data_IF_727755195387
#
_entry.id   IF_727755195387
#
_cell.length_a   1.000
_cell.length_b   1.000
_cell.length_c   1.000
_cell.angle_alpha   90.00
_cell.angle_beta   90.00
_cell.angle_gamma   90.00
#
_symmetry.space_group_name_H-M   'P 1'
#
loop_
_entity.id
_entity.type
_entity.pdbx_description
1 polymer ?
#
# COMPACT_ATOMS: atom_id res chain seq x y z
N UNK A 1 -21.66 -10.87 0.57
CA UNK A 1 -20.87 -10.04 -0.14
C UNK A 1 -19.79 -10.45 -0.88
N UNK A 2 -19.75 -10.39 -2.47
CA UNK A 2 -18.61 -10.85 -3.09
C UNK A 2 -17.49 -10.96 -2.49
N UNK A 3 -16.03 -12.08 -3.38
CA UNK A 3 -14.79 -11.52 -2.40
C UNK A 3 -13.78 -10.35 -3.16
N UNK A 4 -13.63 -9.46 -2.20
CA UNK A 4 -13.05 -8.17 -2.05
C UNK A 4 -11.38 -9.10 -2.94
N UNK A 5 -10.86 -8.76 -3.85
CA UNK A 5 -9.27 -8.60 -4.81
C UNK A 5 -8.95 -6.98 -4.03
N UNK A 6 -7.94 -7.27 -3.07
CA UNK A 6 -7.14 -6.57 -3.02
C UNK A 6 -6.70 -6.16 -4.57
N UNK A 7 -5.93 -6.60 -5.02
CA UNK A 7 -5.36 -5.85 -6.20
C UNK A 7 -6.45 -5.10 -6.93
N UNK A 8 -7.10 -5.14 -7.66
CA UNK A 8 -8.45 -4.37 -8.22
C UNK A 8 -9.82 -4.31 -7.54
N UNK A 9 -9.71 -3.84 -6.32
CA UNK A 9 -11.07 -4.04 -5.46
C UNK A 9 -12.10 -3.56 -6.43
N UNK A 10 -12.07 -2.07 -6.77
CA UNK A 10 -13.02 -1.63 -7.66
C UNK A 10 -12.72 -0.90 -8.77
N UNK A 11 -13.20 0.12 -9.50
CA UNK A 11 -12.88 1.34 -10.40
C UNK A 11 -12.19 2.60 -9.81
N UNK A 12 -11.92 2.78 -8.90
CA UNK A 12 -11.58 3.81 -8.37
C UNK A 12 -9.96 4.02 -7.92
N UNK A 13 -9.67 2.65 -7.35
CA UNK A 13 -8.14 2.42 -7.32
C UNK A 13 -7.69 0.74 -7.34
N UNK A 14 -6.59 0.59 -7.56
CA UNK A 14 -5.84 -0.62 -7.19
C UNK A 14 -4.13 -0.67 -6.80
N UNK A 15 -4.16 -1.80 -6.91
CA UNK A 15 -2.48 -2.12 -6.13
C UNK A 15 -1.47 -2.55 -7.29
N UNK A 16 -0.32 -1.80 -7.40
CA UNK A 16 1.06 -2.14 -8.54
C UNK A 16 2.27 -2.95 -7.58
N UNK A 17 1.98 -3.47 -6.48
CA UNK A 17 2.78 -3.19 -5.24
C UNK A 17 4.29 -5.01 -5.73
N UNK A 18 3.06 -5.63 -6.02
CA UNK A 18 4.13 -6.91 -6.45
C UNK A 18 4.23 -6.73 -7.69
N UNK A 19 3.93 -6.03 -8.62
CA UNK A 19 4.79 -5.57 -9.68
C UNK A 19 6.05 -4.33 -9.28
N UNK A 20 6.47 -3.93 -8.45
CA UNK A 20 7.76 -3.41 -8.21
C UNK A 20 7.39 -1.75 -7.85
N UNK A 21 6.37 -1.24 -8.08
CA UNK A 21 5.63 -0.14 -7.77
C UNK A 21 6.64 0.89 -7.01
N UNK A 22 6.90 0.29 -5.67
CA UNK A 22 6.92 1.05 -4.86
C UNK A 22 8.75 0.71 -4.27
N UNK A 23 9.22 0.18 -5.31
CA UNK A 23 10.64 -0.76 -5.00
C UNK A 23 11.42 0.34 -5.57
N UNK A 24 12.19 1.82 -4.99
CA UNK A 24 12.27 2.63 -5.58
C UNK A 24 13.24 3.39 -4.17
N UNK A 25 14.32 3.95 -4.36
CA UNK A 25 15.23 4.77 -3.02
C UNK A 25 14.18 5.76 -2.89
N UNK A 26 13.35 6.48 -4.37
CA UNK A 26 12.48 7.69 -4.14
C UNK A 26 11.40 6.73 -4.60
N UNK A 27 10.34 6.39 -3.68
CA UNK A 27 8.98 5.96 -3.83
C UNK A 27 7.96 7.04 -3.53
N UNK A 28 8.29 8.56 -3.82
CA UNK A 28 7.07 9.36 -3.31
C UNK A 28 6.21 9.72 -4.51
N UNK A 29 4.93 9.90 -4.43
CA UNK A 29 3.82 9.83 -4.79
C UNK A 29 3.92 10.53 -6.13
N UNK A 30 4.72 11.91 -6.56
CA UNK A 30 5.03 12.12 -7.59
C UNK A 30 6.14 11.23 -8.41
N UNK A 31 7.05 10.96 -7.91
CA UNK A 31 8.39 9.74 -8.79
C UNK A 31 7.52 8.91 -9.26
N UNK A 32 6.55 8.16 -7.95
CA UNK A 32 6.28 6.80 -8.78
C UNK A 32 4.85 7.12 -9.96
N UNK A 33 4.27 8.02 -9.55
CA UNK A 33 3.02 9.12 -10.85
C UNK A 33 3.73 9.08 -11.89
N UNK A 34 4.96 9.95 -12.01
CA UNK A 34 5.67 10.14 -13.44
C UNK A 34 6.30 9.07 -13.94
N UNK A 35 6.77 7.48 -13.38
CA UNK A 35 7.28 6.53 -13.86
C UNK A 35 5.73 5.85 -14.58
N UNK A 36 4.70 5.92 -13.87
CA UNK A 36 3.25 5.28 -14.48
C UNK A 36 2.48 6.17 -15.57
N UNK A 37 3.03 6.88 -15.58
CA UNK A 37 2.48 8.32 -16.92
C UNK A 37 3.34 8.07 -17.91
N UNK A 38 5.14 7.89 -17.65
CA UNK A 38 5.89 7.63 -18.89
C UNK A 38 5.84 6.61 -19.64
N UNK A 39 5.29 5.40 -18.31
CA UNK A 39 4.87 3.83 -19.24
C UNK A 39 3.83 3.92 -19.94
N UNK A 40 2.91 4.29 -19.56
CA UNK A 40 1.44 4.06 -19.62
C UNK A 40 1.12 5.20 -21.52
N UNK A 41 1.87 6.39 -21.25
CA UNK A 41 2.38 7.28 -22.61
C UNK A 41 2.94 6.31 -23.71
N UNK A 42 3.85 5.79 -23.31
CA UNK A 42 4.75 5.20 -23.98
C UNK A 42 3.93 3.75 -24.57
N UNK A 43 3.47 3.36 -23.87
CA UNK A 43 3.18 2.05 -23.77
C UNK A 43 1.99 2.25 -24.89
N UNK A 44 1.07 3.27 -25.05
CA UNK A 44 0.01 3.61 -26.20
C UNK A 44 0.70 4.13 -27.16
N UNK A 45 1.83 4.71 -27.50
CA UNK A 45 2.25 5.32 -28.14
C UNK A 45 2.80 4.20 -29.39
N UNK A 46 3.52 3.10 -28.60
CA UNK A 46 4.21 2.12 -29.24
C UNK A 46 3.40 0.62 -29.72
N UNK A 47 2.16 0.66 -28.84
CA UNK A 47 1.32 -0.63 -28.95
C UNK A 47 0.25 -0.24 -28.90
N UNK A 48 -0.86 0.74 -29.58
CA UNK A 48 -1.65 1.29 -29.64
C UNK A 48 -2.86 0.45 -30.59
N UNK A 49 -1.86 -0.11 -31.73
CA UNK A 49 -2.18 -1.23 -32.86
C UNK A 49 -2.19 -2.25 -32.88
N UNK A 50 -1.61 -2.79 -31.14
CA UNK A 50 -1.24 -3.84 -31.17
C UNK A 50 -0.03 -4.83 -31.48
N UNK A 51 0.72 -4.18 -32.33
CA UNK A 51 2.54 -4.50 -33.13
C UNK A 51 3.36 -5.52 -31.98
N UNK A 52 3.28 -6.47 -31.85
CA UNK A 52 4.11 -7.08 -30.70
C UNK A 52 5.72 -6.49 -30.96
N UNK A 53 5.88 -6.33 -32.22
CA UNK A 53 7.11 -6.33 -32.72
C UNK A 53 7.78 -4.75 -31.92
N UNK A 54 6.97 -4.03 -31.68
CA UNK A 54 6.92 -2.62 -30.70
C UNK A 54 6.97 -2.97 -29.36
N UNK A 55 7.04 -4.01 -28.94
CA UNK A 55 7.27 -4.27 -27.96
C UNK A 55 8.77 -4.10 -27.27
N UNK A 56 9.72 -4.34 -28.02
CA UNK A 56 11.31 -4.96 -27.97
C UNK A 56 11.55 -3.37 -28.11
N UNK A 57 11.01 -2.31 -28.57
CA UNK A 57 11.08 -0.71 -28.61
C UNK A 57 10.50 -0.03 -27.29
N UNK A 58 9.31 -0.59 -27.06
CA UNK A 58 8.78 0.16 -25.82
C UNK A 58 9.73 -0.21 -24.38
N UNK A 59 10.42 -1.68 -24.32
CA UNK A 59 11.07 -1.77 -23.64
C UNK A 59 12.63 -1.19 -23.16
N UNK A 60 13.13 -1.07 -24.61
CA UNK A 60 14.16 -0.23 -24.36
C UNK A 60 14.05 1.04 -24.01
N UNK A 61 13.05 1.87 -24.73
CA UNK A 61 13.09 3.09 -24.38
C UNK A 61 12.80 3.64 -22.91
N UNK A 62 11.75 2.43 -22.01
CA UNK A 62 11.70 2.77 -21.06
C UNK A 62 12.64 1.97 -20.08
N UNK A 63 13.44 1.52 -20.54
CA UNK A 63 14.87 1.42 -19.49
C UNK A 63 16.07 2.55 -19.73
N UNK A 64 15.92 3.60 -20.45
CA UNK A 64 16.65 4.26 -21.30
C UNK A 64 15.91 5.57 -20.05
N UNK A 65 14.69 5.72 -20.00
CA UNK A 65 14.57 6.58 -19.20
C UNK A 65 15.09 6.96 -17.84
N UNK A 66 15.23 8.24 -17.30
CA UNK A 66 15.67 8.20 -16.13
C UNK A 66 14.87 7.89 -14.77
N UNK A 67 14.81 6.81 -14.01
CA UNK A 67 14.19 6.85 -13.13
C UNK A 67 15.15 6.71 -11.42
N UNK A 68 14.39 6.73 -10.48
CA UNK A 68 15.65 6.75 -9.30
C UNK A 68 16.04 5.39 -9.17
N UNK A 69 17.21 4.78 -8.36
CA UNK A 69 17.87 3.68 -8.27
C UNK A 69 16.79 2.80 -7.25
N UNK A 70 16.58 1.39 -7.55
CA UNK A 70 15.81 0.38 -7.17
C UNK A 70 16.21 0.31 -5.75
N UNK A 71 15.39 -0.17 -4.75
CA UNK A 71 15.54 0.23 -3.08
C UNK A 71 16.13 -1.25 -2.70
N UNK A 72 15.58 -2.78 -3.68
CA UNK A 72 15.82 -3.47 -3.53
C UNK A 72 16.47 -4.51 -5.26
N UNK A 73 17.54 -4.71 -4.92
CA UNK A 73 17.94 -5.23 -6.58
C UNK A 73 17.51 -6.50 -7.02
N UNK A 74 17.22 -7.40 -6.05
CA UNK A 74 16.39 -8.97 -6.80
C UNK A 74 15.02 -8.50 -6.35
N UNK A 75 14.37 -7.43 -5.98
CA UNK A 75 12.72 -7.13 -6.91
C UNK A 75 12.99 -6.24 -7.98
N UNK A 76 12.08 -7.40 -8.65
CA UNK A 76 12.10 -6.31 -10.51
C UNK A 76 10.82 -5.12 -10.34
N UNK A 77 11.11 -4.29 -10.72
CA UNK A 77 10.12 -3.16 -11.17
C UNK A 77 9.46 -3.39 -12.96
N UNK A 78 8.35 -4.11 -12.55
CA UNK A 78 8.05 -4.47 -13.80
C UNK A 78 7.59 -2.79 -14.85
N UNK A 79 8.51 -3.40 -16.07
CA UNK A 79 8.30 -2.27 -17.38
C UNK A 79 6.50 -2.14 -17.80
N UNK A 80 5.98 -3.11 -17.85
CA UNK A 80 4.60 -2.70 -18.14
C UNK A 80 3.86 -2.37 -17.23
N UNK A 81 3.88 -2.37 -15.77
CA UNK A 81 3.25 -1.60 -14.93
C UNK A 81 3.05 0.06 -15.32
N UNK A 82 2.14 0.21 -15.54
CA UNK A 82 0.75 1.84 -15.79
C UNK A 82 -0.24 1.70 -15.59
N UNK A 83 -0.68 2.58 -15.81
CA UNK A 83 -2.34 3.29 -15.71
C UNK A 83 -3.46 2.43 -16.75
N UNK A 84 -4.58 1.82 -16.15
CA UNK A 84 -5.21 0.56 -17.02
C UNK A 84 -6.57 1.13 -17.20
N UNK A 85 -6.28 2.56 -17.00
CA UNK A 85 -8.17 3.25 -17.14
C UNK A 85 -7.76 4.45 -17.36
N UNK A 86 -8.83 4.98 -18.33
CA UNK A 86 -8.66 6.54 -18.82
C UNK A 86 -8.14 7.55 -18.07
N UNK A 87 -8.87 7.45 -16.78
CA UNK A 87 -8.94 8.42 -15.95
C UNK A 87 -7.60 8.43 -14.95
N UNK A 88 -6.96 7.41 -15.28
CA UNK A 88 -5.52 7.27 -14.35
C UNK A 88 -5.99 7.05 -13.06
N UNK A 89 -6.77 6.37 -12.62
CA UNK A 89 -7.23 6.16 -11.19
C UNK A 89 -6.72 4.52 -10.46
N UNK A 90 -6.41 3.81 -11.93
CA UNK A 90 -5.84 2.02 -11.24
C UNK A 90 -5.00 2.34 -12.57
N UNK A 91 -3.77 1.76 -11.45
CA UNK A 91 -2.54 1.20 -11.77
C UNK A 91 -3.01 -0.74 -12.29
N UNK A 92 -2.43 -1.05 -12.82
CA UNK A 92 -1.88 -2.84 -13.47
C UNK A 92 -0.57 -3.14 -14.69
N UNK A 93 -1.07 -4.35 -15.35
CA UNK A 93 -0.33 -4.77 -16.07
C UNK A 93 -0.99 -4.00 -17.12
N UNK A 94 -0.28 -3.52 -18.17
CA UNK A 94 -0.12 -3.07 -19.44
C UNK A 94 -0.75 -3.92 -20.63
N UNK A 95 -0.31 -5.37 -20.41
CA UNK A 95 0.08 -6.80 -21.30
C UNK A 95 -1.47 -7.04 -20.85
N UNK A 96 -2.29 -7.43 -19.43
CA UNK A 96 -3.02 -8.05 -19.32
C UNK A 96 -4.64 -7.93 -20.50
N UNK A 97 -4.75 -8.96 -20.59
CA UNK A 97 -5.93 -9.60 -21.22
C UNK A 97 -7.25 -8.63 -21.04
N UNK A 98 -7.34 -7.76 -19.50
CA UNK A 98 -8.53 -7.54 -19.23
C UNK A 98 -8.19 -6.03 -20.52
N UNK A 99 -7.23 -5.51 -20.59
CA UNK A 99 -6.85 -4.14 -20.94
C UNK A 99 -6.51 -4.37 -22.61
N UNK A 100 -6.82 -4.97 -23.26
CA UNK A 100 -6.12 -5.73 -24.33
C UNK A 100 -7.01 -6.47 -25.12
N UNK A 101 -8.60 -6.50 -24.97
CA UNK A 101 -9.40 -7.28 -25.68
C UNK A 101 -9.36 -8.56 -25.10
N UNK A 102 -9.02 -9.15 -24.54
CA UNK A 102 -9.11 -11.01 -24.16
C UNK A 102 -7.87 -10.91 -24.68
N UNK A 103 -6.93 -10.54 -25.43
CA UNK A 103 -5.24 -11.32 -25.91
C UNK A 103 -4.33 -10.48 -24.49
N UNK A 104 -3.78 -11.68 -24.28
CA UNK A 104 -2.86 -12.06 -23.18
C UNK A 104 -1.63 -11.90 -23.57
N UNK A 105 -1.22 -10.85 -23.44
CA UNK A 105 0.93 -10.22 -24.06
C UNK A 105 1.51 -10.46 -22.96
N UNK A 106 1.56 -11.10 -21.58
CA UNK A 106 2.10 -11.25 -20.18
C UNK A 106 3.39 -11.89 -20.56
N UNK A 107 3.43 -13.07 -21.62
CA UNK A 107 4.69 -13.40 -22.03
C UNK A 107 5.66 -12.81 -22.55
N UNK A 108 5.40 -11.26 -22.72
CA UNK A 108 6.89 -10.40 -23.21
C UNK A 108 7.10 -10.08 -21.71
N UNK A 109 6.68 -9.78 -20.57
CA UNK A 109 7.16 -9.58 -19.50
C UNK A 109 8.35 -10.38 -18.87
N UNK A 110 9.14 -9.90 -18.39
CA UNK A 110 10.11 -10.36 -17.25
C UNK A 110 9.56 -12.15 -16.34
N UNK A 111 8.54 -11.74 -15.84
CA UNK A 111 7.95 -12.92 -15.27
C UNK A 111 6.92 -14.12 -16.57
N UNK A 112 6.71 -13.73 -16.87
CA UNK A 112 5.72 -14.32 -18.18
C UNK A 112 4.07 -14.64 -17.36
N UNK A 113 3.41 -15.00 -18.15
CA UNK A 113 1.67 -14.87 -18.19
C UNK A 113 1.92 -15.75 -16.96
N UNK A 114 2.91 -17.48 -16.40
CA UNK A 114 2.34 -18.00 -15.76
C UNK A 114 2.83 -18.06 -14.52
N UNK A 115 4.04 -17.38 -13.82
CA UNK A 115 4.28 -16.51 -12.82
C UNK A 115 3.14 -15.17 -12.22
N UNK A 116 3.17 -14.68 -13.49
CA UNK A 116 2.03 -13.39 -12.70
C UNK A 116 1.19 -14.17 -12.46
N UNK A 117 0.13 -15.13 -13.38
CA UNK A 117 -1.05 -15.70 -13.32
C UNK A 117 -1.15 -16.21 -12.08
N UNK A 118 -0.52 -17.17 -11.39
CA UNK A 118 -0.04 -17.77 -10.20
C UNK A 118 -0.06 -17.23 -9.05
N UNK A 119 0.58 -16.01 -9.03
CA UNK A 119 0.84 -15.40 -7.81
C UNK A 119 -0.31 -14.70 -7.12
N UNK A 120 -0.35 -15.28 -6.28
CA UNK A 120 -1.58 -14.59 -4.98
C UNK A 120 -0.72 -13.45 -4.14
N UNK A 121 -1.32 -12.78 -3.54
CA UNK A 121 -1.30 -11.34 -2.64
C UNK A 121 -1.59 -12.03 -1.58
N UNK A 122 -0.44 -11.97 -0.49
CA UNK A 122 -0.43 -12.47 0.88
C UNK A 122 -1.99 -11.56 1.56
N UNK A 123 -1.95 -10.33 1.30
CA UNK A 123 -3.02 -9.03 1.58
C UNK A 123 -4.27 -10.04 1.15
N UNK A 124 -4.37 -10.50 0.74
CA UNK A 124 -5.85 -12.29 0.45
C UNK A 124 -5.69 -13.09 1.25
N UNK A 125 -5.26 -12.91 1.60
CA UNK A 125 -4.81 -14.72 2.47
C UNK A 125 -4.97 -14.22 3.76
N UNK A 126 -4.68 -13.14 4.06
CA UNK A 126 -3.91 -12.75 6.11
C UNK A 126 -5.29 -12.00 5.74
N UNK A 127 -5.56 -10.68 5.26
CA UNK A 127 -6.74 -10.10 5.93
C UNK A 127 -7.99 -10.86 5.88
N UNK A 128 -8.82 -10.52 6.90
CA UNK A 128 -10.17 -11.06 7.38
C UNK A 128 -10.77 -10.09 6.64
N UNK A 129 -12.30 -10.41 6.53
CA UNK A 129 -13.39 -9.50 5.96
C UNK A 129 -13.29 -8.19 6.01
N UNK A 130 -13.65 -8.04 7.17
CA UNK A 130 -14.18 -6.80 8.34
C UNK A 130 -12.42 -5.65 7.83
N UNK A 131 -11.26 -6.20 8.21
CA UNK A 131 -9.85 -5.41 7.41
C UNK A 131 -9.84 -5.11 6.70
N UNK A 132 -10.38 -6.18 5.36
CA UNK A 132 -10.25 -6.09 3.54
C UNK A 132 -11.91 -4.44 3.46
N UNK A 133 -12.92 -4.72 4.32
CA UNK A 133 -13.58 -3.67 3.90
C UNK A 133 -13.27 -2.52 4.67
N UNK A 134 -12.34 -2.13 5.61
CA UNK A 134 -11.69 -1.12 6.26
C UNK A 134 -11.09 -0.43 4.96
N UNK A 135 -10.39 -0.81 4.50
CA UNK A 135 -9.19 -0.28 3.78
C UNK A 135 -9.61 0.02 2.58
N UNK A 136 -10.40 -1.15 1.67
CA UNK A 136 -11.25 -0.85 0.34
C UNK A 136 -12.34 0.21 0.46
N UNK A 137 -12.39 0.40 2.14
CA UNK A 137 -13.54 1.44 1.97
C UNK A 137 -12.93 3.02 1.70
N UNK A 138 -12.07 3.14 2.86
CA UNK A 138 -11.50 4.46 3.52
C UNK A 138 -10.46 4.70 2.22
N UNK A 139 -9.74 4.37 1.91
CA UNK A 139 -8.56 4.26 1.03
C UNK A 139 -9.18 4.63 -0.59
N UNK A 140 -9.04 5.73 -1.15
CA UNK A 140 -10.06 6.23 -2.12
C UNK A 140 -8.93 6.37 -3.30
N UNK A 141 -7.51 6.43 -3.17
CA UNK A 141 -6.45 5.85 -4.52
C UNK A 141 -5.35 5.16 -4.93
N UNK A 142 -5.46 4.70 -5.82
CA UNK A 142 -4.38 3.37 -5.80
C UNK A 142 -2.82 3.74 -5.13
N UNK A 143 -2.58 4.59 -5.22
CA UNK A 143 -0.78 5.35 -4.42
C UNK A 143 -1.05 4.79 -2.39
N UNK A 144 -1.99 5.50 -1.87
CA UNK A 144 -2.00 5.33 -0.82
C UNK A 144 -3.17 3.93 -0.90
N UNK A 145 -3.57 3.58 -1.30
CA UNK A 145 -4.38 2.49 -1.30
C UNK A 145 -2.83 0.98 -1.16
N UNK A 146 -2.44 1.14 -2.17
CA UNK A 146 -1.18 0.15 -2.28
C UNK A 146 -0.34 0.00 -1.29
N UNK A 147 0.04 1.30 -0.87
CA UNK A 147 1.10 1.29 0.40
C UNK A 147 0.55 -0.08 1.46
N UNK A 148 -0.66 0.93 1.32
CA UNK A 148 -1.52 0.38 3.18
C UNK A 148 -1.82 -1.14 2.93
N UNK A 149 -2.49 -1.89 1.93
CA UNK A 149 -2.73 -3.48 1.81
C UNK A 149 -1.53 -3.98 1.60
N UNK A 150 -0.21 -3.49 1.05
CA UNK A 150 0.94 -4.57 1.12
C UNK A 150 1.06 -4.37 2.69
N UNK A 151 0.97 -3.60 3.24
CA UNK A 151 0.97 -3.97 4.88
C UNK A 151 0.10 -4.74 5.73
N UNK A 152 0.18 -5.71 5.98
CA UNK A 152 -0.57 -6.36 6.30
C UNK A 152 -0.53 -5.91 8.24
N UNK A 153 0.51 -6.11 8.81
CA UNK A 153 0.50 -5.58 10.16
C UNK A 153 0.00 -4.25 10.86
N UNK A 154 0.27 -3.02 9.89
CA UNK A 154 -0.50 -2.00 9.89
C UNK A 154 -1.88 -1.78 10.05
N UNK A 155 -2.73 -2.89 9.02
CA UNK A 155 -3.87 -2.97 8.76
C UNK A 155 -4.68 -3.92 10.11
N UNK A 156 -3.82 -4.85 10.36
CA UNK A 156 -4.04 -5.53 11.33
C UNK A 156 -4.10 -5.21 12.85
N UNK A 157 -3.11 -4.04 13.29
CA UNK A 157 -2.94 -3.37 14.57
C UNK A 157 -3.50 -2.16 14.67
N UNK A 158 -4.32 -1.63 13.75
CA UNK A 158 -4.80 -0.39 13.59
C UNK A 158 -6.09 -0.58 14.11
N UNK A 159 -6.49 -1.83 13.16
CA UNK A 159 -7.58 -2.94 13.31
C UNK A 159 -8.10 -3.12 14.78
N UNK A 160 -7.39 -3.93 14.81
CA UNK A 160 -7.26 -4.31 16.79
C UNK A 160 -7.53 -3.16 17.91
N UNK A 161 -6.66 -2.25 17.29
CA UNK A 161 -6.47 -1.18 18.78
C UNK A 161 -7.99 -0.23 18.82
N UNK A 162 -8.63 0.12 17.60
CA UNK A 162 -9.90 0.53 17.41
C UNK A 162 -10.85 -0.33 18.17
N UNK A 163 -10.94 -1.56 17.70
CA UNK A 163 -11.96 -2.53 18.45
C UNK A 163 -11.77 -2.79 19.46
N UNK A 164 -10.47 -2.91 20.34
CA UNK A 164 -10.16 -2.75 21.96
C UNK A 164 -10.47 -1.96 22.29
N UNK A 165 -10.67 -0.69 22.01
CA UNK A 165 -11.13 0.58 22.93
C UNK A 165 -12.97 0.65 22.54
N UNK A 166 -13.21 0.11 21.16
CA UNK A 166 -14.96 -0.03 20.99
C UNK A 166 -15.33 -1.52 21.51
N UNK A 167 -14.80 -1.82 22.33
CA UNK A 167 -14.85 -3.49 22.76
C UNK A 167 -15.19 -4.08 21.82
N UNK A 168 -15.81 -4.29 20.87
CA UNK A 168 -15.90 -5.62 19.22
C UNK A 168 -15.95 -4.76 18.24
N UNK A 169 -16.54 -6.05 16.86
CA UNK A 169 -15.81 -5.63 15.99
C UNK A 169 -16.53 -4.36 15.22
N UNK A 170 -16.17 -4.21 14.17
CA UNK A 170 -16.51 -2.66 13.04
C UNK A 170 -17.72 -2.88 12.19
N UNK A 171 -18.59 -2.31 12.67
CA UNK A 171 -19.91 -2.34 12.00
C UNK A 171 -19.35 -1.43 10.70
N UNK A 172 -20.17 -2.49 9.42
CA UNK A 172 -19.66 -1.82 8.23
C UNK A 172 -20.86 -1.05 7.76
N UNK A 173 -21.56 -0.39 8.09
CA UNK A 173 -22.91 0.22 8.19
C UNK A 173 -22.15 2.00 8.53
N UNK A 174 -21.54 1.44 9.94
CA UNK A 174 -20.94 2.97 10.48
C UNK A 174 -19.46 3.20 9.70
N UNK A 175 -18.79 2.26 9.25
CA UNK A 175 -17.78 2.81 8.10
C UNK A 175 -18.10 3.61 7.28
N UNK A 176 -19.31 3.31 7.01
CA UNK A 176 -19.51 4.26 5.37
C UNK A 176 -19.96 6.09 5.71
N UNK A 177 -19.55 6.28 7.50
CA UNK A 177 -19.45 7.81 7.70
C UNK A 177 -18.47 7.93 6.98
N UNK A 178 -18.74 9.19 6.09
CA UNK A 178 -17.67 10.15 5.50
C UNK A 178 -16.97 10.50 6.33
N UNK A 179 -16.98 11.52 7.58
CA UNK A 179 -16.18 11.38 8.38
C UNK A 179 -15.43 10.84 9.14
N UNK A 180 -16.11 10.08 9.19
CA UNK A 180 -15.12 8.47 9.86
C UNK A 180 -14.15 8.22 8.96
N UNK A 181 -14.70 7.83 7.57
CA UNK A 181 -13.63 7.79 6.34
C UNK A 181 -12.71 8.55 6.35
N UNK A 182 -12.74 9.70 6.56
CA UNK A 182 -11.59 11.16 6.40
C UNK A 182 -10.68 10.84 8.22
N UNK A 183 -11.07 10.47 8.86
CA UNK A 183 -10.17 10.15 10.60
C UNK A 183 -9.45 9.13 9.64
N UNK A 184 -10.22 8.23 9.55
CA UNK A 184 -9.18 6.61 9.11
C UNK A 184 -7.73 6.76 8.00
N UNK A 185 -8.72 7.64 7.25
CA UNK A 185 -7.38 7.66 5.64
C UNK A 185 -6.91 8.67 6.43
N UNK A 186 -6.85 9.78 7.57
CA UNK A 186 -5.89 10.51 7.88
C UNK A 186 -4.63 9.58 8.91
N UNK A 187 -5.16 8.46 9.51
CA UNK A 187 -4.01 7.89 10.19
C UNK A 187 -3.24 7.43 8.74
N UNK A 188 -3.89 6.42 8.20
CA UNK A 188 -3.19 6.26 6.50
C UNK A 188 -2.46 6.60 6.03
N UNK A 189 -2.53 8.26 6.09
CA UNK A 189 -1.68 8.84 5.22
C UNK A 189 -0.80 9.42 6.43
N UNK A 190 0.19 8.57 7.70
CA UNK A 190 1.37 8.39 7.98
C UNK A 190 1.99 7.48 7.05
N UNK A 191 1.56 6.87 6.37
CA UNK A 191 2.26 5.97 5.10
C UNK A 191 3.07 6.99 4.28
N UNK A 192 2.52 8.58 3.87
CA UNK A 192 3.43 9.00 3.20
C UNK A 192 4.28 10.12 4.24
N UNK A 193 3.21 11.01 5.08
CA UNK A 193 3.89 11.72 6.28
C UNK A 193 4.89 11.78 7.48
N UNK A 194 4.93 10.81 7.71
CA UNK A 194 5.71 9.95 8.45
C UNK A 194 7.05 10.82 8.75
N UNK A 195 7.30 11.59 10.24
CA UNK A 195 8.09 12.22 10.30
C UNK A 195 9.47 11.65 10.66
N UNK A 196 9.07 10.37 11.37
CA UNK A 196 10.30 9.83 12.04
C UNK A 196 10.66 8.31 11.30
N UNK A 197 10.38 8.65 9.61
CA UNK A 197 10.91 7.69 8.60
C UNK A 197 12.48 7.88 8.76
N UNK A 198 12.82 6.38 9.10
CA UNK A 198 14.23 6.27 8.10
C UNK A 198 14.29 5.91 6.56
N UNK A 199 15.27 6.67 5.96
CA UNK A 199 15.14 7.08 4.57
C UNK A 199 16.11 5.55 3.94
N UNK A 200 15.60 4.91 2.82
CA UNK A 200 16.22 3.72 2.64
C UNK A 200 15.60 2.75 3.68
N UNK A 201 14.66 2.91 3.85
CA UNK A 201 13.61 1.41 4.18
C UNK A 201 12.20 1.59 3.75
N UNK A 202 11.67 0.56 3.30
CA UNK A 202 10.10 0.37 3.37
C UNK A 202 9.86 -0.20 4.64
N UNK A 203 8.86 0.25 4.85
CA UNK A 203 7.86 -0.15 5.82
C UNK A 203 8.73 -1.37 6.89
N UNK A 204 8.68 -2.96 7.25
CA UNK A 204 9.40 -3.33 8.45
C UNK A 204 10.26 -3.81 7.94
N UNK A 205 10.91 -3.87 6.46
CA UNK A 205 11.82 -4.82 5.74
C UNK A 205 13.55 -3.47 5.36
N UNK A 206 14.25 -4.26 6.28
CA UNK A 206 15.31 -3.62 6.04
C UNK A 206 16.27 -4.19 5.21
N UNK A 207 16.94 -4.08 4.05
CA UNK A 207 17.72 -4.58 3.50
C UNK A 207 19.12 -4.44 3.76
N UNK A 208 20.25 -6.02 3.89
CA UNK A 208 21.68 -5.68 4.30
C UNK A 208 22.28 -7.04 3.98
N UNK A 209 23.21 -6.78 2.93
CA UNK A 209 24.20 -7.70 2.50
C UNK A 209 23.61 -9.15 1.22
N UNK A 210 22.49 -8.72 1.27
CA UNK A 210 21.61 -9.79 0.31
C UNK A 210 20.54 -10.05 1.73
N UNK A 211 20.33 -9.93 2.42
CA UNK A 211 19.61 -10.73 3.19
C UNK A 211 18.48 -9.44 3.79
N UNK A 212 17.02 -10.31 3.98
CA UNK A 212 15.83 -9.79 4.26
C UNK A 212 16.14 -9.93 6.10
N UNK A 213 16.36 -8.48 6.73
CA UNK A 213 15.95 -8.70 7.90
C UNK A 213 14.54 -7.81 8.15
N UNK A 214 14.20 -8.25 9.70
CA UNK A 214 13.37 -7.25 9.69
C UNK A 214 13.62 -6.25 10.02
N UNK A 215 13.20 -4.75 10.78
CA UNK A 215 13.89 -3.74 11.19
C UNK A 215 13.88 -4.17 12.54
N UNK A 216 14.79 -3.69 13.73
CA UNK A 216 14.25 -3.64 15.30
C UNK A 216 14.36 -2.40 15.86
N UNK A 217 13.91 -2.08 16.82
CA UNK A 217 13.88 -1.14 17.24
C UNK A 217 14.72 -1.28 18.77
N UNK A 218 15.73 -0.40 19.11
CA UNK A 218 16.70 -0.46 20.49
C UNK A 218 15.56 0.03 21.78
N UNK A 219 14.69 -0.56 21.94
CA UNK A 219 13.39 0.08 23.01
C UNK A 219 14.61 0.59 24.18
N UNK A 220 15.77 -0.61 24.51
CA UNK A 220 16.55 -0.57 25.70
C UNK A 220 17.88 0.54 25.64
N UNK A 221 18.39 0.59 24.35
CA UNK A 221 18.91 2.04 24.26
C UNK A 221 17.86 3.46 24.54
N UNK A 222 16.29 3.34 23.76
CA UNK A 222 15.98 4.68 24.32
C UNK A 222 15.36 4.56 25.69
N UNK A 223 15.88 3.69 26.88
CA UNK A 223 15.93 3.45 27.90
C UNK A 223 14.22 3.44 28.31
N UNK A 224 13.56 2.91 27.65
CA UNK A 224 11.77 2.20 27.33
C UNK A 224 11.78 0.95 27.41
N UNK A 225 10.40 0.65 27.60
CA UNK A 225 10.13 -0.99 27.01
C UNK A 225 9.44 -0.72 26.00
N UNK A 226 9.18 -2.30 25.38
CA UNK A 226 8.33 -2.22 24.42
C UNK A 226 7.37 -1.39 23.74
N UNK A 227 6.88 -0.75 22.72
CA UNK A 227 6.03 0.14 22.44
C UNK A 227 4.50 -0.68 22.54
N UNK A 228 3.64 -0.38 23.01
CA UNK A 228 1.89 -1.09 22.55
C UNK A 228 1.72 -0.59 21.26
N UNK A 229 2.27 0.27 20.16
CA UNK A 229 2.35 0.31 19.25
C UNK A 229 3.73 0.00 18.53
N UNK A 230 4.41 -1.04 18.59
CA UNK A 230 5.64 -1.47 18.08
C UNK A 230 5.50 -1.84 16.11
N UNK A 231 4.59 -2.69 16.47
CA UNK A 231 4.46 -2.80 14.75
C UNK A 231 4.09 -2.16 13.82
N UNK A 232 3.16 -0.95 14.44
CA UNK A 232 2.70 0.42 13.65
C UNK A 232 4.04 1.23 13.69
N UNK A 233 4.53 1.12 14.38
CA UNK A 233 5.69 2.03 14.10
C UNK A 233 6.74 1.12 13.25
N UNK A 234 6.91 -0.33 13.45
CA UNK A 234 7.48 -0.57 12.54
C UNK A 234 6.97 -0.41 10.77
N UNK A 235 5.65 -1.02 10.58
CA UNK A 235 4.89 -0.11 9.04
C UNK A 235 5.63 1.08 8.61
N UNK A 236 5.77 2.48 9.46
CA UNK A 236 5.42 3.22 9.66
C UNK A 236 7.29 3.70 8.81
N UNK A 237 8.54 2.69 9.16
CA UNK A 237 9.41 2.90 9.03
C UNK A 237 10.01 3.54 9.67
N UNK A 238 9.46 3.90 11.24
CA UNK A 238 10.08 4.67 12.06
C UNK A 238 11.26 4.71 12.63
N UNK A 239 12.02 5.31 13.48
CA UNK A 239 13.36 5.69 13.75
C UNK A 239 13.39 6.69 14.76
N UNK A 240 14.30 6.23 16.09
CA UNK A 240 14.42 7.40 16.99
C UNK A 240 15.51 7.46 17.37
N UNK A 241 15.90 8.65 17.69
CA UNK A 241 17.01 8.94 18.31
C UNK A 241 17.11 9.15 19.76
N UNK A 242 15.71 9.78 20.54
CA UNK A 242 15.52 9.43 21.53
C UNK A 242 14.19 8.97 22.20
N UNK A 243 14.64 8.65 23.68
CA UNK A 243 12.49 8.26 23.98
C UNK A 243 11.80 8.84 24.08
N UNK A 244 11.97 10.89 24.08
CA UNK A 244 11.23 11.78 23.69
C UNK A 244 10.65 11.49 22.37
N UNK A 245 11.27 11.29 21.49
CA UNK A 245 10.91 10.91 19.83
C UNK A 245 9.70 9.79 19.69
N UNK A 246 10.27 8.85 20.56
CA UNK A 246 9.20 7.86 20.50
C UNK A 246 8.05 8.41 21.47
N UNK A 247 7.94 9.08 22.49
CA UNK A 247 6.83 9.26 22.88
C UNK A 247 5.79 9.97 22.02
N UNK A 248 6.50 10.88 21.74
CA UNK A 248 5.83 12.42 20.37
C UNK A 248 5.14 11.21 19.23
N UNK A 249 5.80 9.90 19.15
CA UNK A 249 5.36 9.29 17.67
C UNK A 249 4.16 8.47 18.58
N UNK A 250 4.26 8.14 19.97
CA UNK A 250 2.80 7.23 20.29
C UNK A 250 2.20 8.23 20.57
N UNK A 251 2.15 9.92 21.53
CA UNK A 251 0.68 10.60 20.81
C UNK A 251 0.24 10.79 19.22
N UNK A 252 1.46 10.66 18.90
CA UNK A 252 0.49 11.04 17.27
C UNK A 252 -0.43 9.73 16.92
N UNK A 253 -0.02 8.85 17.21
CA UNK A 253 -0.62 7.27 16.95
C UNK A 253 -1.98 7.54 17.78
N UNK A 254 -1.65 7.73 19.24
CA UNK A 254 -3.00 7.92 19.95
C UNK A 254 -4.08 8.60 19.50
N UNK A 255 -3.91 9.98 19.41
CA UNK A 255 -4.51 10.29 18.72
C UNK A 255 -5.16 9.90 17.44
N UNK A 256 -4.68 9.52 16.56
CA UNK A 256 -5.30 9.29 15.32
C UNK A 256 -6.54 8.44 15.58
N UNK A 257 -6.01 7.09 16.58
CA UNK A 257 -7.09 5.96 17.16
C UNK A 257 -8.38 6.49 17.89
N UNK A 258 -7.87 7.52 19.21
CA UNK A 258 -8.88 7.95 19.62
C UNK A 258 -9.89 8.75 18.77
N UNK A 259 -9.48 9.88 17.70
CA UNK A 259 -10.28 10.12 16.98
C UNK A 259 -11.48 9.68 16.19
N UNK A 260 -11.19 8.21 15.85
CA UNK A 260 -11.78 7.16 14.66
C UNK A 260 -12.74 6.68 16.37
N UNK A 261 -12.04 6.75 17.19
CA UNK A 261 -12.87 5.71 18.47
C UNK A 261 -14.03 6.99 18.91
N UNK A 262 -13.64 8.06 19.37
CA UNK A 262 -14.82 9.14 19.22
C UNK A 262 -15.79 9.40 18.20
N UNK A 263 -15.46 9.52 17.03
CA UNK A 263 -16.20 9.80 16.06
C UNK A 263 -17.56 8.40 15.82
N UNK A 264 -16.71 6.96 16.02
CA UNK A 264 -17.26 6.08 16.10
C UNK A 264 -18.32 6.06 16.86
N UNK A 265 -17.92 6.42 18.54
CA UNK A 265 -19.13 6.45 19.28
C UNK A 265 -20.15 7.37 19.14
N UNK A 266 -20.10 8.48 18.70
CA UNK A 266 -20.76 9.49 17.94
C UNK A 266 -21.98 8.85 17.06
N UNK A 267 -21.36 7.80 16.20
CA UNK A 267 -22.56 7.90 15.21
C UNK A 267 -23.53 6.55 15.62
N UNK A 268 -22.81 6.03 16.76
CA UNK A 268 -23.33 4.59 17.29
C UNK A 268 -23.67 4.85 18.80
N UNK A 269 -24.64 5.54 19.23
CA UNK A 269 -24.30 5.98 20.70
C UNK A 269 -24.62 5.17 21.75
N UNK A 270 -25.62 3.64 21.09
CA UNK A 270 -26.09 2.81 21.68
C UNK A 270 -24.89 1.53 21.99
N UNK A 271 -24.09 1.35 21.11
CA UNK A 271 -22.71 0.75 21.55
C UNK A 271 -22.66 0.37 22.84
N UNK A 272 -22.43 1.31 23.97
CA UNK A 272 -22.12 1.11 24.85
C UNK A 272 -23.72 0.57 25.89
N UNK A 273 -24.98 0.32 25.64
CA UNK A 273 -25.87 -0.32 26.10
C UNK A 273 -25.91 -1.77 26.19
N UNK A 274 -25.29 -1.85 25.36
CA UNK A 274 -25.62 -3.69 25.15
C UNK A 274 -24.13 -4.73 25.59
N UNK A 275 -23.81 -4.21 27.31
CA UNK A 275 -22.63 -4.62 27.82
C UNK A 275 -22.92 -4.60 29.27
#
# INVERSE_FOLDING_TARGET
MGIISICQPDTEKSCGACCGLYNWEDYSRETVSEILHSRTDLFQHYFSRREVDKLALYQTEVKNRPHPPKMYDDIFNCEFLGFVDQNRRRVGCLLHPMVNDGYDYRDYAFYGKELCFGHECPSNTYLNTEEKFLVTHVLGDWYLYGLVVTDIDLVKDYYKKIRTHLGGPLKPEILKDPQLTVIARDFFSLKENWKFRKKGRFGKYAFSYGEYRLAKMDYEGLGTKESKYHNILLSLGSSFETGGDLLEAEEILERHIWRFVERYRNIDPLWYRLR
#
